data_IF_731430213444
#
_entry.id   IF_731430213444
#
_cell.length_a   1.000
_cell.length_b   1.000
_cell.length_c   1.000
_cell.angle_alpha   90.00
_cell.angle_beta   90.00
_cell.angle_gamma   90.00
#
_symmetry.space_group_name_H-M   'P 1'
#
loop_
_entity.id
_entity.type
_entity.pdbx_description
1 polymer ?
#
# COMPACT_ATOMS: atom_id res chain seq x y z
N UNK A 1 -5.28 5.87 -7.04
CA UNK A 1 -4.41 5.13 -7.00
C UNK A 1 -5.18 3.88 -7.19
N UNK A 2 -4.74 3.19 -8.70
CA UNK A 2 -5.05 1.90 -9.07
C UNK A 2 -3.75 0.75 -9.04
N UNK A 3 -4.10 0.08 -8.14
CA UNK A 3 -3.31 -1.08 -8.41
C UNK A 3 -3.45 -2.05 -9.19
N UNK A 4 -2.22 -2.50 -10.30
CA UNK A 4 -2.04 -3.80 -11.20
C UNK A 4 -1.79 -4.87 -10.21
N UNK A 5 -2.02 -6.33 -9.85
CA UNK A 5 -1.08 -6.97 -9.15
C UNK A 5 -0.19 -7.80 -10.65
N UNK A 6 0.82 -8.41 -10.69
CA UNK A 6 1.53 -8.42 -11.97
C UNK A 6 1.97 -10.34 -11.22
N UNK A 7 2.11 -9.89 -9.89
CA UNK A 7 2.39 -11.48 -9.16
C UNK A 7 1.91 -11.22 -7.77
N UNK A 8 2.59 -11.78 -6.79
CA UNK A 8 2.35 -11.91 -5.07
C UNK A 8 3.23 -10.75 -4.74
N UNK A 9 3.84 -10.73 -5.31
CA UNK A 9 4.98 -9.39 -4.86
C UNK A 9 5.27 -8.62 -5.57
N UNK A 10 4.68 -8.12 -6.68
CA UNK A 10 4.68 -6.97 -7.75
C UNK A 10 3.84 -6.21 -8.53
N UNK A 11 3.70 -5.27 -8.08
CA UNK A 11 2.52 -4.29 -8.84
C UNK A 11 2.85 -3.02 -9.30
N UNK A 12 2.11 -2.78 -10.73
CA UNK A 12 2.07 -1.76 -11.30
C UNK A 12 1.07 -0.83 -10.41
N UNK A 13 1.43 0.81 -9.75
CA UNK A 13 0.92 1.35 -9.33
C UNK A 13 0.32 2.97 -10.49
N UNK A 14 -0.78 3.01 -10.87
CA UNK A 14 -1.37 3.52 -11.10
C UNK A 14 -2.14 4.94 -10.41
N UNK A 15 -1.40 6.54 -10.84
CA UNK A 15 -1.48 7.44 -10.38
C UNK A 15 -2.45 8.12 -11.02
N UNK A 16 -3.98 8.39 -11.27
CA UNK A 16 -4.73 9.25 -11.49
C UNK A 16 -4.80 10.59 -10.47
N UNK A 17 -4.65 11.47 -11.11
CA UNK A 17 -4.63 12.67 -10.13
C UNK A 17 -5.77 13.78 -10.71
N UNK A 18 -6.12 13.83 -9.60
CA UNK A 18 -7.49 15.06 -10.56
C UNK A 18 -7.57 16.26 -9.62
N UNK A 19 -7.49 17.31 -9.75
CA UNK A 19 -7.19 18.66 -8.56
C UNK A 19 -7.49 19.96 -9.40
N UNK A 20 -7.88 20.81 -8.96
CA UNK A 20 -8.20 22.48 -9.30
C UNK A 20 -7.31 22.96 -8.29
N UNK A 21 -6.24 23.35 -9.73
CA UNK A 21 -5.50 24.13 -9.39
C UNK A 21 -4.60 25.34 -9.96
N UNK A 22 -5.22 26.46 -9.62
CA UNK A 22 -4.77 27.38 -10.21
C UNK A 22 -4.01 28.42 -10.37
N UNK A 23 -2.85 28.19 -9.86
CA UNK A 23 -1.59 28.61 -9.42
C UNK A 23 -0.07 27.67 -9.94
N UNK A 24 -0.09 26.20 -9.98
CA UNK A 24 0.90 25.47 -10.09
C UNK A 24 0.79 25.08 -11.47
N UNK A 25 1.94 25.05 -12.02
CA UNK A 25 2.07 24.34 -13.18
C UNK A 25 2.06 22.63 -13.07
N UNK A 26 1.32 21.85 -14.55
CA UNK A 26 1.50 20.58 -14.70
C UNK A 26 2.89 19.82 -14.06
N UNK A 27 3.94 20.55 -14.36
CA UNK A 27 5.38 20.21 -14.10
C UNK A 27 5.32 20.23 -13.01
N UNK A 28 5.02 20.88 -11.89
CA UNK A 28 5.25 21.30 -10.45
C UNK A 28 4.31 20.40 -9.80
N UNK A 29 3.50 20.47 -9.93
CA UNK A 29 2.37 19.01 -9.68
C UNK A 29 2.84 17.78 -9.76
N UNK A 30 3.84 17.34 -11.10
CA UNK A 30 3.78 16.34 -11.08
C UNK A 30 5.26 15.63 -10.48
N UNK A 31 5.76 17.28 -10.35
CA UNK A 31 7.37 16.83 -9.69
C UNK A 31 7.09 16.76 -8.12
N UNK A 32 6.02 17.27 -7.74
CA UNK A 32 5.41 17.12 -6.17
C UNK A 32 5.03 15.91 -5.79
N UNK A 33 4.67 15.02 -7.01
CA UNK A 33 4.27 13.42 -6.59
C UNK A 33 4.96 12.77 -6.67
N UNK A 34 6.06 12.98 -7.79
CA UNK A 34 7.25 12.17 -8.20
C UNK A 34 7.91 11.90 -6.56
N UNK A 35 8.05 13.46 -6.01
CA UNK A 35 8.43 13.57 -4.45
C UNK A 35 7.94 12.91 -3.70
N UNK A 36 6.56 12.60 -3.36
CA UNK A 36 5.85 11.91 -2.68
C UNK A 36 6.54 10.24 -2.81
N UNK A 37 5.99 9.92 -4.00
CA UNK A 37 6.22 8.51 -4.52
C UNK A 37 7.77 7.80 -3.96
N UNK A 38 9.10 8.76 -4.42
CA UNK A 38 10.36 8.85 -4.06
C UNK A 38 10.40 8.54 -2.76
N UNK A 39 9.77 9.26 -1.76
CA UNK A 39 9.76 8.93 -0.70
C UNK A 39 9.66 7.21 -0.06
N UNK A 40 8.15 7.30 -0.70
CA UNK A 40 7.26 6.12 0.00
C UNK A 40 7.62 4.69 -0.97
N UNK A 41 8.15 4.91 -1.90
CA UNK A 41 9.00 3.44 -2.99
C UNK A 41 9.71 2.40 -2.03
N UNK A 42 10.82 3.59 -1.98
CA UNK A 42 12.32 2.69 -1.01
C UNK A 42 11.38 1.88 0.04
N UNK A 43 10.75 2.65 1.21
CA UNK A 43 10.22 2.31 2.35
C UNK A 43 8.83 0.92 2.32
N UNK A 44 8.00 0.85 1.21
CA UNK A 44 7.31 -0.24 0.42
C UNK A 44 8.44 -1.59 -0.12
N UNK A 45 9.28 -0.80 -0.41
CA UNK A 45 10.27 -1.85 -1.14
C UNK A 45 10.98 -2.83 -0.41
N UNK A 46 11.48 -1.84 0.99
CA UNK A 46 12.80 -2.54 2.27
C UNK A 46 11.40 -3.24 3.16
N UNK A 47 10.32 -3.49 2.90
CA UNK A 47 9.36 -4.39 3.93
C UNK A 47 9.81 -5.27 3.38
N UNK A 48 9.92 -6.37 5.08
CA UNK A 48 10.42 -7.26 5.05
C UNK A 48 9.10 -8.25 6.20
N UNK A 49 8.34 -9.08 5.96
CA UNK A 49 8.10 -9.79 4.99
C UNK A 49 7.74 -8.92 3.84
N UNK A 50 7.56 -9.78 2.55
CA UNK A 50 7.46 -8.88 1.21
C UNK A 50 5.75 -8.89 1.02
N UNK A 51 5.20 -10.27 1.28
CA UNK A 51 3.60 -10.56 1.36
C UNK A 51 3.48 -9.75 3.00
N UNK A 52 1.82 -9.19 2.74
CA UNK A 52 0.89 -8.55 3.27
C UNK A 52 0.58 -9.44 4.82
N UNK A 53 1.26 -9.41 5.65
CA UNK A 53 0.48 -10.28 7.42
C UNK A 53 -1.03 -9.64 7.33
N UNK A 54 -1.76 -10.64 7.31
CA UNK A 54 -2.93 -10.47 7.78
C UNK A 54 -3.32 -11.04 8.99
N UNK A 55 -2.05 -11.28 10.15
CA UNK A 55 -2.34 -11.81 11.29
C UNK A 55 -1.14 -12.42 11.92
N UNK A 56 -1.24 -12.23 13.46
CA UNK A 56 0.43 -12.55 13.89
C UNK A 56 1.05 -11.12 14.38
N UNK A 57 2.38 -11.67 15.20
CA UNK A 57 2.99 -10.99 15.95
C UNK A 57 3.98 -10.05 14.52
N UNK A 58 4.15 -10.38 13.79
CA UNK A 58 5.09 -9.73 12.27
C UNK A 58 4.75 -8.19 12.15
N UNK A 59 3.40 -7.33 12.51
CA UNK A 59 3.05 -6.25 12.48
C UNK A 59 2.62 -5.57 14.24
N UNK A 60 3.18 -4.42 14.81
CA UNK A 60 2.56 -3.95 15.78
C UNK A 60 1.65 -2.70 15.58
N UNK A 61 0.32 -2.10 15.68
CA UNK A 61 -0.75 -1.54 15.26
C UNK A 61 -0.53 -0.05 16.59
N UNK A 62 -0.53 1.01 15.93
CA UNK A 62 -0.85 2.21 16.75
C UNK A 62 -1.99 2.59 16.57
N UNK A 63 -2.82 3.76 17.55
CA UNK A 63 -4.34 4.59 17.28
C UNK A 63 -4.29 4.44 15.86
N UNK A 64 -3.15 5.24 15.33
CA UNK A 64 -3.32 5.99 13.41
C UNK A 64 -3.80 4.69 12.43
N UNK A 65 -3.25 3.79 13.12
CA UNK A 65 -3.27 2.37 12.00
C UNK A 65 -4.89 1.82 12.14
N UNK A 66 -5.74 2.67 12.67
CA UNK A 66 -7.17 1.99 12.21
C UNK A 66 -7.83 1.41 11.09
N UNK A 67 -7.82 2.47 10.37
CA UNK A 67 -8.03 2.06 8.61
C UNK A 67 -6.66 0.80 8.06
N UNK A 68 -5.78 0.69 8.11
CA UNK A 68 -4.69 -0.24 8.07
C UNK A 68 -5.17 -1.88 8.88
N UNK A 69 -5.48 -1.23 9.82
CA UNK A 69 -6.00 -2.84 10.75
C UNK A 69 -7.13 -3.35 10.30
N UNK A 70 -8.02 -2.78 9.73
CA UNK A 70 -9.63 -2.86 9.46
C UNK A 70 -9.66 -3.46 7.95
N UNK A 71 -8.86 -2.96 7.07
CA UNK A 71 -8.39 -3.55 6.00
C UNK A 71 -8.01 -5.20 6.05
N UNK A 72 -7.13 -5.24 6.88
CA UNK A 72 -6.59 -6.76 6.80
C UNK A 72 -7.33 -7.76 7.40
N UNK A 73 -8.45 -7.06 8.21
CA UNK A 73 -9.68 -7.96 9.19
C UNK A 73 -10.25 -8.37 7.69
N UNK A 74 -11.06 -7.16 7.14
CA UNK A 74 -11.65 -7.34 5.60
C UNK A 74 -11.27 -8.61 4.62
N UNK A 75 -9.74 -8.72 4.45
CA UNK A 75 -9.58 -9.41 3.78
C UNK A 75 -9.11 -10.78 4.43
N UNK A 76 -8.87 -11.18 5.49
CA UNK A 76 -8.74 -12.33 5.75
C UNK A 76 -10.37 -12.94 6.14
N UNK A 77 -11.32 -12.22 6.15
CA UNK A 77 -12.86 -12.47 6.01
C UNK A 77 -13.31 -12.58 4.61
N UNK A 78 -12.92 -12.04 3.79
CA UNK A 78 -12.53 -12.46 2.46
C UNK A 78 -11.99 -13.96 1.79
N UNK A 79 -11.12 -14.44 2.59
CA UNK A 79 -9.96 -15.45 2.77
C UNK A 79 -9.38 -15.03 0.89
N UNK A 80 -8.93 -14.35 1.48
CA UNK A 80 -7.71 -13.41 0.24
C UNK A 80 -6.74 -14.47 0.76
N UNK A 81 -5.90 -14.64 -0.42
CA UNK A 81 -4.67 -15.71 -0.43
C UNK A 81 -3.28 -15.25 -1.48
N UNK A 82 -3.66 -14.23 -2.09
CA UNK A 82 -2.95 -13.48 -3.07
C UNK A 82 -2.37 -12.85 -2.23
N UNK A 83 -0.99 -12.54 -2.34
CA UNK A 83 0.11 -11.59 -1.82
C UNK A 83 -0.28 -10.97 -0.25
N UNK A 84 -0.24 -12.26 0.24
CA UNK A 84 -1.15 -12.00 1.66
C UNK A 84 0.04 -12.90 2.53
N UNK A 85 0.31 -12.93 3.65
CA UNK A 85 0.51 -14.46 4.25
C UNK A 85 -1.22 -14.90 5.46
N UNK A 86 -1.51 -16.13 5.01
CA UNK A 86 -2.53 -16.41 5.76
C UNK A 86 -2.02 -16.67 6.98
N UNK A 87 -2.59 -16.74 8.22
CA UNK A 87 -2.10 -17.30 9.44
C UNK A 87 -1.40 -18.44 9.25
N UNK A 88 -0.39 -19.06 9.70
CA UNK A 88 -0.55 -20.10 10.23
C UNK A 88 -0.89 -20.51 11.29
N UNK A 89 -1.71 -21.37 10.97
CA UNK A 89 -2.70 -22.78 12.34
C UNK A 89 -2.15 -22.89 13.26
N UNK A 90 -2.55 -22.28 14.04
CA UNK A 90 -2.06 -22.74 15.50
C UNK A 90 -2.34 -24.52 15.65
#
# INVERSE_FOLDING_TARGET
LFVQPLDEEQVIAHVLLVYFEDVLSDADMIAFQHMIFGQDKPILESHRPRRLPLSGPLEAHMRCDLTAATYRRWLRQRDVRFGVHAPTAA
#
